data_IF_514866857391
#
_entry.id   IF_514866857391
#
_cell.length_a   1.000
_cell.length_b   1.000
_cell.length_c   1.000
_cell.angle_alpha   90.00
_cell.angle_beta   90.00
_cell.angle_gamma   90.00
#
_symmetry.space_group_name_H-M   'P 1'
#
loop_
_entity.id
_entity.type
_entity.pdbx_description
1 polymer ?
#
# COMPACT_ATOMS: atom_id res chain seq x y z
N UNK A 1 -30.07 -32.12 6.12
CA UNK A 1 -29.23 -30.95 5.26
C UNK A 1 -29.10 -29.31 5.71
N UNK A 2 -28.62 -29.07 6.56
CA UNK A 2 -28.86 -27.76 7.30
C UNK A 2 -28.27 -26.70 6.58
N UNK A 3 -29.25 -25.86 6.25
CA UNK A 3 -29.40 -25.08 4.95
C UNK A 3 -28.38 -23.78 5.87
N UNK A 4 -27.34 -23.28 5.12
CA UNK A 4 -26.67 -22.05 5.78
C UNK A 4 -27.72 -20.83 5.69
N UNK A 5 -27.93 -20.12 6.81
CA UNK A 5 -28.69 -19.01 6.43
C UNK A 5 -28.30 -17.94 5.43
N UNK A 6 -29.32 -17.46 4.44
CA UNK A 6 -28.91 -16.45 3.36
C UNK A 6 -28.66 -14.78 4.08
N UNK A 7 -28.47 -14.55 5.19
CA UNK A 7 -28.07 -13.15 5.19
C UNK A 7 -27.19 -12.65 5.44
N UNK A 8 -26.81 -11.13 4.83
CA UNK A 8 -25.48 -10.82 4.85
C UNK A 8 -25.93 -9.85 5.61
N UNK A 9 -25.16 -9.87 6.75
CA UNK A 9 -25.57 -8.59 8.00
C UNK A 9 -24.73 -7.42 7.30
N UNK A 10 -25.43 -6.39 7.02
CA UNK A 10 -25.22 -5.06 6.49
C UNK A 10 -24.89 -4.19 7.67
N UNK A 11 -24.02 -3.17 7.67
CA UNK A 11 -23.80 -2.12 8.53
C UNK A 11 -24.75 -1.12 8.47
N UNK A 12 -25.53 -0.26 9.82
CA UNK A 12 -26.27 0.57 9.61
C UNK A 12 -25.36 1.73 9.17
N UNK A 13 -26.05 2.82 8.29
CA UNK A 13 -25.74 3.87 7.36
C UNK A 13 -25.52 5.18 8.95
N UNK A 14 -24.25 5.30 8.72
CA UNK A 14 -23.63 6.59 9.61
C UNK A 14 -23.08 5.75 11.06
N UNK A 15 -22.83 4.86 11.14
CA UNK A 15 -22.35 4.07 12.28
C UNK A 15 -21.02 4.33 12.99
N UNK A 16 -19.98 4.82 13.47
CA UNK A 16 -18.38 5.32 13.90
C UNK A 16 -18.01 3.84 13.38
N UNK A 17 -16.87 3.85 12.44
CA UNK A 17 -16.27 2.93 12.12
C UNK A 17 -15.24 2.77 13.63
N UNK A 18 -15.11 1.42 13.35
CA UNK A 18 -13.68 1.23 14.79
C UNK A 18 -12.51 1.14 13.94
N UNK A 19 -11.26 1.03 14.55
CA UNK A 19 -9.83 1.21 14.12
C UNK A 19 -9.82 -0.43 13.91
N UNK A 20 -10.19 -1.30 14.57
CA UNK A 20 -9.99 -3.06 13.94
C UNK A 20 -10.71 -3.04 12.61
N UNK A 21 -12.09 -2.41 12.69
CA UNK A 21 -12.51 -2.46 11.27
C UNK A 21 -12.03 -1.61 10.15
N UNK A 22 -11.38 -0.97 10.25
CA UNK A 22 -10.16 -0.48 9.56
C UNK A 22 -9.38 -1.54 8.87
N UNK A 23 -8.57 -1.85 9.91
CA UNK A 23 -7.13 -2.45 9.88
C UNK A 23 -7.82 -3.97 9.73
N UNK A 24 -8.72 -4.63 9.59
CA UNK A 24 -9.22 -6.29 9.09
C UNK A 24 -9.39 -5.63 7.69
N UNK A 25 -10.05 -4.55 6.78
CA UNK A 25 -10.48 -4.35 5.86
C UNK A 25 -8.87 -4.11 4.89
N UNK A 26 -8.26 -3.46 5.46
CA UNK A 26 -6.71 -3.48 4.48
C UNK A 26 -6.35 -4.35 4.77
N UNK A 27 -6.01 -5.61 6.17
CA UNK A 27 -5.59 -6.49 5.66
C UNK A 27 -6.42 -7.80 4.50
N UNK A 28 -7.75 -7.80 4.66
CA UNK A 28 -8.55 -8.57 3.96
C UNK A 28 -8.50 -7.92 2.46
N UNK A 29 -8.29 -6.26 2.33
CA UNK A 29 -7.45 -6.19 0.87
C UNK A 29 -6.06 -6.65 0.19
N UNK A 30 -5.46 -6.42 1.42
CA UNK A 30 -3.94 -6.72 0.99
C UNK A 30 -4.03 -8.38 0.13
N UNK A 31 -4.45 -9.32 1.35
CA UNK A 31 -4.74 -10.34 1.18
C UNK A 31 -5.75 -10.96 0.06
N UNK A 32 -6.61 -10.11 -0.67
CA UNK A 32 -7.04 -10.21 -1.78
C UNK A 32 -6.05 -10.08 -2.90
N UNK A 33 -5.43 -9.35 -3.42
CA UNK A 33 -4.21 -8.78 -4.12
C UNK A 33 -2.85 -9.29 -3.80
N UNK A 34 -2.93 -10.28 -2.98
CA UNK A 34 -1.56 -11.62 -2.43
C UNK A 34 -0.33 -10.47 -2.39
N UNK A 35 -0.73 -8.98 -1.95
CA UNK A 35 -0.10 -8.13 -1.92
C UNK A 35 0.65 -8.14 0.05
N UNK A 36 1.61 -7.73 0.20
CA UNK A 36 2.04 -7.41 1.47
C UNK A 36 1.92 -5.97 2.15
N UNK A 37 1.27 -4.84 0.82
CA UNK A 37 1.13 -3.47 1.13
C UNK A 37 0.07 -3.68 0.62
N UNK A 38 -0.97 -2.48 0.58
CA UNK A 38 -1.72 -1.76 -0.49
C UNK A 38 -1.20 -0.39 -0.42
N UNK A 39 -1.67 0.20 -1.70
CA UNK A 39 -1.92 1.46 -2.70
C UNK A 39 -2.50 2.14 -2.19
N UNK A 40 -2.90 3.69 -1.75
CA UNK A 40 -4.03 4.55 -1.37
C UNK A 40 -5.00 3.97 -2.44
N UNK A 41 -4.67 4.57 -3.99
CA UNK A 41 -5.68 4.51 -5.03
C UNK A 41 -6.14 2.64 -5.08
N UNK A 42 -5.42 1.89 -5.08
CA UNK A 42 -6.10 0.83 -5.05
C UNK A 42 -6.60 0.32 -4.20
N UNK A 43 -6.64 0.53 -2.59
CA UNK A 43 -7.91 0.77 -1.51
C UNK A 43 -9.28 1.30 -2.16
N UNK A 44 -8.88 1.83 -2.76
CA UNK A 44 -10.43 3.59 -2.64
C UNK A 44 -11.03 2.28 -4.51
N UNK A 45 -10.76 1.58 -4.68
CA UNK A 45 -11.49 0.62 -5.65
C UNK A 45 -11.61 -0.63 -5.00
N UNK A 46 -11.49 -1.67 -3.77
CA UNK A 46 -11.67 -2.71 -3.60
C UNK A 46 -11.90 -2.54 -2.00
N UNK A 47 -11.27 -1.65 -1.07
CA UNK A 47 -11.85 -1.47 0.45
C UNK A 47 -13.02 -0.98 0.35
N UNK A 48 -13.78 -1.52 1.75
CA UNK A 48 -15.41 -1.24 2.24
C UNK A 48 -15.07 0.32 2.84
N UNK A 49 -13.96 0.98 2.83
CA UNK A 49 -14.12 2.13 3.48
C UNK A 49 -13.24 3.00 2.75
N UNK A 50 -13.35 4.40 2.61
CA UNK A 50 -12.56 5.63 2.41
C UNK A 50 -11.20 5.46 2.71
N UNK A 51 -10.19 5.75 2.17
CA UNK A 51 -8.59 5.77 2.47
C UNK A 51 -8.23 7.14 3.43
N UNK A 52 -9.46 8.11 3.00
CA UNK A 52 -9.02 9.29 3.89
C UNK A 52 -9.40 9.12 5.49
N UNK A 53 -10.65 8.12 5.71
CA UNK A 53 -11.03 7.50 7.03
C UNK A 53 -9.72 6.85 7.92
N UNK A 54 -8.69 6.01 6.97
CA UNK A 54 -7.61 5.42 7.25
C UNK A 54 -6.75 6.56 8.17
N UNK A 55 -6.06 7.52 6.80
CA UNK A 55 -5.55 8.96 6.77
C UNK A 55 -5.95 9.58 8.24
N UNK A 56 -7.13 9.69 8.76
CA UNK A 56 -7.29 10.93 9.54
C UNK A 56 -7.20 10.15 10.68
N UNK A 57 -7.63 8.61 10.90
CA UNK A 57 -7.19 7.62 12.38
C UNK A 57 -6.17 7.76 12.75
N UNK A 58 -5.03 7.02 11.82
CA UNK A 58 -3.94 6.55 12.20
C UNK A 58 -2.58 7.83 11.83
N UNK A 59 -3.09 9.05 11.30
CA UNK A 59 -2.24 10.16 10.68
C UNK A 59 -1.37 10.26 9.84
N UNK A 60 -1.52 9.16 9.16
CA UNK A 60 -1.03 8.54 7.63
C UNK A 60 -1.54 7.17 7.14
N UNK A 61 -1.75 7.50 5.78
CA UNK A 61 -1.42 6.06 5.07
C UNK A 61 -0.49 4.69 5.62
N UNK A 62 0.96 5.18 5.46
CA UNK A 62 1.67 4.03 6.34
C UNK A 62 1.35 3.50 8.08
N UNK A 63 1.50 4.72 8.26
CA UNK A 63 0.96 4.64 10.03
C UNK A 63 -0.24 3.23 9.93
N UNK A 64 -0.95 3.77 9.04
CA UNK A 64 -2.33 2.65 9.18
C UNK A 64 -2.15 1.44 8.63
N UNK A 65 -1.20 1.15 7.11
CA UNK A 65 -0.55 0.21 6.84
C UNK A 65 0.37 -1.06 7.86
N UNK A 66 1.17 -0.29 8.99
CA UNK A 66 2.25 -0.57 9.84
C UNK A 66 1.00 -1.36 10.93
N UNK A 67 0.18 -0.14 11.38
CA UNK A 67 -0.60 -0.73 12.03
C UNK A 67 -1.96 -2.19 12.15
N UNK A 68 -1.77 -2.25 10.59
CA UNK A 68 -2.26 -3.55 10.45
C UNK A 68 -1.39 -4.43 9.76
N UNK A 69 -0.21 -4.48 10.59
CA UNK A 69 0.85 -5.72 10.26
C UNK A 69 1.06 -5.78 8.17
N UNK A 70 1.16 -4.93 7.53
CA UNK A 70 1.39 -4.27 6.02
C UNK A 70 2.55 -3.68 6.39
N UNK A 71 3.44 -3.97 5.24
CA UNK A 71 4.52 -3.51 4.46
C UNK A 71 4.27 -1.64 4.25
N UNK A 72 4.96 -0.63 4.20
CA UNK A 72 4.46 0.57 3.86
C UNK A 72 4.53 0.51 2.33
N UNK A 73 3.61 1.23 1.76
CA UNK A 73 3.05 1.15 0.41
C UNK A 73 4.48 2.13 -0.82
N UNK A 74 4.42 3.18 0.17
CA UNK A 74 5.71 4.19 -0.36
C UNK A 74 6.63 4.80 0.96
N UNK A 75 7.99 4.40 0.49
CA UNK A 75 9.00 5.19 1.47
C UNK A 75 8.94 6.95 1.31
N UNK A 76 8.71 7.42 2.70
CA UNK A 76 8.61 8.70 2.72
C UNK A 76 9.62 9.31 3.61
N UNK A 77 10.38 10.34 2.99
CA UNK A 77 11.54 10.93 4.19
C UNK A 77 12.33 10.28 3.56
N UNK A 78 12.65 9.89 2.68
CA UNK A 78 14.18 9.15 2.12
C UNK A 78 15.52 9.96 2.53
N UNK A 79 16.46 9.80 2.69
CA UNK A 79 17.64 10.61 2.77
C UNK A 79 18.27 10.76 1.57
N UNK A 80 18.49 11.86 1.34
CA UNK A 80 19.45 12.28 0.15
C UNK A 80 20.50 11.47 -0.39
N UNK A 81 21.10 10.97 0.80
CA UNK A 81 22.09 9.87 0.22
C UNK A 81 21.69 8.56 -0.32
N UNK A 82 20.73 8.12 0.30
CA UNK A 82 19.90 6.99 -0.06
C UNK A 82 19.43 7.18 -1.80
N UNK A 83 19.01 8.69 -1.75
CA UNK A 83 18.41 8.97 -3.62
C UNK A 83 19.62 9.10 -4.12
N UNK A 84 21.00 9.61 -3.73
CA UNK A 84 22.32 9.68 -4.54
C UNK A 84 22.71 8.77 -4.72
N UNK A 85 22.67 7.39 -3.83
CA UNK A 85 22.97 6.33 -4.42
C UNK A 85 22.23 5.43 -5.47
N UNK A 86 20.99 5.65 -5.65
CA UNK A 86 20.27 5.14 -6.40
C UNK A 86 20.96 5.88 -7.55
N UNK A 87 20.49 7.12 -7.73
CA UNK A 87 20.98 7.48 -9.03
C UNK A 87 22.49 7.55 -9.40
N UNK A 88 23.03 6.81 -8.57
CA UNK A 88 24.95 6.36 -8.91
C UNK A 88 24.44 5.81 -9.70
N UNK A 89 24.24 4.34 -9.27
CA UNK A 89 23.56 3.26 -9.59
C UNK A 89 23.22 3.07 -10.89
N UNK A 90 22.03 3.54 -11.12
CA UNK A 90 21.11 4.00 -12.59
C UNK A 90 21.87 4.59 -13.40
N UNK A 91 22.90 5.66 -13.02
CA UNK A 91 24.31 6.28 -14.12
C UNK A 91 25.34 5.08 -14.40
N UNK A 92 25.71 4.26 -13.11
CA UNK A 92 26.67 3.42 -13.58
C UNK A 92 26.17 2.06 -14.70
N UNK A 93 24.74 1.99 -14.44
CA UNK A 93 24.20 0.89 -15.47
C UNK A 93 24.21 1.61 -16.82
N UNK A 94 23.59 2.52 -16.96
CA UNK A 94 22.98 3.11 -18.54
C UNK A 94 24.07 3.77 -19.09
N UNK A 95 25.11 4.20 -17.99
CA UNK A 95 26.49 5.14 -19.03
C UNK A 95 25.89 6.25 -19.24
N UNK A 96 25.34 6.87 -18.95
CA UNK A 96 24.74 8.56 -19.09
C UNK A 96 23.52 8.73 -18.19
N UNK A 97 23.29 10.04 -18.51
CA UNK A 97 21.93 10.23 -17.42
C UNK A 97 20.76 9.46 -17.10
N UNK A 98 20.15 9.01 -16.19
CA UNK A 98 18.84 7.60 -16.69
C UNK A 98 17.69 9.00 -16.82
N UNK A 99 16.85 8.50 -17.31
CA UNK A 99 15.48 8.90 -17.89
C UNK A 99 14.73 8.86 -16.86
N UNK A 100 13.50 9.47 -16.55
CA UNK A 100 12.23 8.94 -15.33
C UNK A 100 11.77 8.07 -15.56
N UNK A 101 11.66 7.36 -16.70
CA UNK A 101 10.77 6.10 -17.08
C UNK A 101 12.03 4.85 -16.51
N UNK A 102 13.31 5.68 -16.34
CA UNK A 102 14.25 4.15 -15.94
C UNK A 102 14.02 4.05 -14.05
N UNK A 103 13.98 5.47 -13.62
CA UNK A 103 14.04 5.51 -12.19
C UNK A 103 12.85 4.31 -11.61
N UNK A 104 11.77 3.72 -12.47
CA UNK A 104 11.36 2.86 -12.16
C UNK A 104 11.57 1.18 -12.74
N UNK A 105 12.30 1.04 -13.00
CA UNK A 105 13.14 -0.24 -13.28
C UNK A 105 14.42 -0.70 -12.67
N UNK A 106 14.58 -1.92 -12.58
CA UNK A 106 16.42 -2.13 -12.15
C UNK A 106 17.49 -2.01 -13.07
N UNK A 107 18.11 -1.33 -12.74
CA UNK A 107 18.52 -1.70 -11.47
C UNK A 107 18.11 -1.08 -10.18
N UNK A 108 17.17 0.11 -10.46
CA UNK A 108 16.65 0.98 -9.06
C UNK A 108 16.42 0.62 -8.09
N UNK A 109 16.66 0.85 -6.97
CA UNK A 109 16.57 0.06 -5.98
C UNK A 109 15.13 0.65 -4.93
N UNK A 110 14.48 1.77 -5.74
CA UNK A 110 13.62 2.56 -4.89
C UNK A 110 12.02 1.80 -5.50
N UNK A 111 11.88 0.91 -6.46
CA UNK A 111 10.79 0.80 -7.03
C UNK A 111 11.02 -0.89 -6.27
N UNK A 112 11.56 -1.16 -5.50
CA UNK A 112 11.32 -2.80 -4.69
C UNK A 112 9.74 -3.13 -4.59
N UNK A 113 8.74 -2.33 -4.44
CA UNK A 113 7.48 -2.48 -4.04
C UNK A 113 6.14 -2.91 -5.36
N UNK A 114 7.01 -2.66 -6.68
CA UNK A 114 6.24 -2.81 -7.53
C UNK A 114 6.69 -4.37 -8.47
N UNK A 115 7.79 -5.28 -8.38
CA UNK A 115 7.94 -6.14 -9.10
C UNK A 115 7.98 -7.25 -8.40
N UNK A 116 7.42 -7.57 -7.69
CA UNK A 116 6.93 -9.02 -6.52
C UNK A 116 5.92 -9.46 -7.23
N UNK A 117 5.48 -9.43 -8.36
CA UNK A 117 4.67 -9.91 -9.03
C UNK A 117 5.01 -10.14 -10.21
N UNK A 118 5.73 -11.17 -10.74
CA UNK A 118 5.93 -11.81 -11.99
C UNK A 118 6.42 -12.81 -11.67
#
# INVERSE_FOLDING_TARGET
MMTEPQFKLSRVKGAPVSDDELLTDLKRVANSLGLKTVQQKKYGEVGTYDYKTVIRRFGSWNKGLIAAGLSISNEINISDEKLFENLLILWQHYGRQPRRSELAKVPSRMTLNLLSNA
#
